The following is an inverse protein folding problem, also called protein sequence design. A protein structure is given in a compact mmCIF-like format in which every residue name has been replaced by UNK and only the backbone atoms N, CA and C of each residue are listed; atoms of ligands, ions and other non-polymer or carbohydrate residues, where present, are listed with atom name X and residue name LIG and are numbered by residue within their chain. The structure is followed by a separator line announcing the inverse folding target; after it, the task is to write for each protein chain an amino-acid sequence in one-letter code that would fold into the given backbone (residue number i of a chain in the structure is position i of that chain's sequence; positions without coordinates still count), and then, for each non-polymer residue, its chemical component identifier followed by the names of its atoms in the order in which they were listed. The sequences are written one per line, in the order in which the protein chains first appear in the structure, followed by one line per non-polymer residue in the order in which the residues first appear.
data_IF_503378336067
#
_entry.id   IF_503378336067
#
_cell.length_a   1.000
_cell.length_b   1.000
_cell.length_c   1.000
_cell.angle_alpha   90.00
_cell.angle_beta   90.00
_cell.angle_gamma   90.00
#
_symmetry.space_group_name_H-M   'P 1'
#
loop_
_entity.id
_entity.type
_entity.pdbx_description
1 polymer ?
#
# COMPACT_ATOMS: atom_id res chain seq x y z
N UNK A 1 -4.96 -31.08 11.95
CA UNK A 1 -5.75 -29.85 11.77
C UNK A 1 -5.99 -28.62 12.91
N UNK A 2 -5.46 -27.57 12.37
CA UNK A 2 -5.29 -27.02 13.71
C UNK A 2 -7.19 -26.08 13.27
N UNK A 3 -7.62 -25.38 14.57
CA UNK A 3 -8.76 -25.03 14.70
C UNK A 3 -8.91 -23.73 13.47
N UNK A 4 -10.06 -23.38 13.19
CA UNK A 4 -10.65 -22.29 12.92
C UNK A 4 -10.72 -21.10 13.19
N UNK A 5 -9.53 -20.29 13.85
CA UNK A 5 -9.75 -19.09 14.33
C UNK A 5 -8.45 -18.75 14.91
N UNK A 6 -7.49 -19.67 14.81
CA UNK A 6 -6.43 -19.50 15.65
C UNK A 6 -5.05 -18.37 15.00
N UNK A 7 -5.30 -17.72 14.06
CA UNK A 7 -4.45 -16.62 13.61
C UNK A 7 -5.67 -15.48 12.78
N UNK A 8 -6.66 -15.44 13.86
CA UNK A 8 -8.10 -14.48 13.57
C UNK A 8 -7.12 -12.85 13.28
N UNK A 9 -6.31 -12.49 14.60
CA UNK A 9 -5.37 -11.19 14.38
C UNK A 9 -4.80 -10.57 13.08
N UNK A 10 -3.62 -12.05 12.23
CA UNK A 10 -2.92 -12.17 11.44
C UNK A 10 -3.89 -11.98 10.21
N UNK A 11 -4.86 -12.38 9.72
CA UNK A 11 -5.59 -12.96 9.13
C UNK A 11 -6.55 -11.58 8.72
N UNK A 12 -7.08 -11.26 9.74
CA UNK A 12 -7.72 -9.89 9.46
C UNK A 12 -6.76 -8.50 9.35
N UNK A 13 -5.22 -8.45 9.77
CA UNK A 13 -4.32 -7.57 8.65
C UNK A 13 -4.02 -7.68 7.31
N UNK A 14 -4.90 -9.31 7.08
CA UNK A 14 -4.20 -9.36 5.36
C UNK A 14 -5.37 -9.39 4.52
N UNK A 15 -6.74 -9.48 5.52
CA UNK A 15 -7.89 -9.12 4.53
C UNK A 15 -8.28 -7.73 4.54
N UNK A 16 -7.61 -6.81 5.22
CA UNK A 16 -7.96 -5.54 5.15
C UNK A 16 -6.73 -4.84 4.20
N UNK A 17 -5.94 -6.01 4.34
CA UNK A 17 -4.76 -5.03 3.04
C UNK A 17 -5.30 -5.74 1.53
N UNK A 18 -5.91 -6.83 1.71
CA UNK A 18 -6.55 -7.05 0.06
C UNK A 18 -7.62 -6.05 -0.33
N UNK A 19 -8.30 -5.71 0.47
CA UNK A 19 -8.94 -4.71 -0.34
C UNK A 19 -8.54 -3.15 -0.34
N UNK A 20 -7.12 -3.08 -1.04
CA UNK A 20 -6.49 -1.87 -0.99
C UNK A 20 -7.22 -1.33 -2.31
N UNK A 21 -7.72 0.02 -2.38
CA UNK A 21 -8.46 0.79 -3.07
C UNK A 21 -7.63 0.83 -4.46
N UNK A 22 -6.19 1.13 -4.81
CA UNK A 22 -5.44 0.39 -5.55
C UNK A 22 -4.33 -0.57 -5.59
N UNK A 23 -4.68 -1.28 -6.28
CA UNK A 23 -3.87 -2.12 -6.43
C UNK A 23 -3.52 -2.85 -7.76
N UNK A 24 -2.28 -3.36 -8.38
CA UNK A 24 -2.06 -3.93 -9.54
C UNK A 24 -1.88 -5.58 -9.36
N UNK A 25 -2.89 -6.48 -9.49
CA UNK A 25 -2.68 -7.59 -9.21
C UNK A 25 -1.38 -8.14 -10.00
N UNK A 26 -1.24 -9.27 -9.65
CA UNK A 26 -0.01 -10.45 -10.75
C UNK A 26 -0.27 -10.32 -12.31
N UNK A 27 0.99 -9.48 -13.20
CA UNK A 27 0.66 -10.32 -14.52
C UNK A 27 -0.20 -9.05 -14.70
N UNK A 28 -0.70 -8.22 -14.28
CA UNK A 28 -1.87 -6.89 -14.96
C UNK A 28 -0.86 -5.86 -15.54
N UNK A 29 -1.77 -4.86 -16.20
CA UNK A 29 -1.19 -3.56 -16.74
C UNK A 29 -2.21 -2.61 -16.41
N UNK A 30 -1.39 -1.63 -15.39
CA UNK A 30 -2.66 -0.85 -14.38
C UNK A 30 -1.69 0.72 -14.38
N UNK A 31 -1.99 1.60 -14.31
CA UNK A 31 -1.28 3.04 -14.02
C UNK A 31 -0.13 3.30 -14.90
N UNK A 32 -0.10 2.74 -15.86
CA UNK A 32 0.94 2.49 -16.69
C UNK A 32 1.94 2.02 -16.73
N UNK A 33 2.06 0.47 -15.66
CA UNK A 33 3.13 -0.14 -15.43
C UNK A 33 2.30 -1.66 -15.75
N UNK A 34 3.22 -2.92 -16.09
CA UNK A 34 3.03 -4.08 -15.82
C UNK A 34 3.68 -4.40 -14.85
N UNK A 35 2.80 -5.07 -14.26
CA UNK A 35 3.15 -6.30 -12.87
C UNK A 35 3.82 -7.41 -13.79
N UNK A 36 4.93 -7.25 -13.65
CA UNK A 36 5.43 -9.08 -14.14
C UNK A 36 5.74 -9.52 -13.19
N UNK A 37 5.50 -9.67 -11.58
CA UNK A 37 5.56 -10.82 -10.46
C UNK A 37 4.42 -11.11 -10.72
N UNK A 38 4.48 -12.36 -9.99
CA UNK A 38 3.52 -13.48 -9.31
C UNK A 38 2.69 -13.07 -8.50
N UNK A 39 2.92 -11.81 -7.82
CA UNK A 39 1.74 -11.51 -6.82
C UNK A 39 1.58 -9.89 -7.03
N UNK A 40 0.41 -9.87 -6.11
CA UNK A 40 -0.12 -8.66 -6.35
C UNK A 40 0.87 -7.67 -5.60
N UNK A 41 1.17 -6.26 -6.21
CA UNK A 41 1.26 -5.11 -5.45
C UNK A 41 0.43 -3.75 -5.07
N UNK A 42 0.37 -3.20 -4.03
CA UNK A 42 -0.18 -2.85 -3.61
C UNK A 42 -0.13 -1.06 -3.44
N UNK A 43 -0.95 0.26 -3.01
CA UNK A 43 -0.03 1.48 -2.75
C UNK A 43 0.36 1.47 -1.43
N UNK A 44 0.92 2.39 -1.50
CA UNK A 44 2.09 2.43 -0.26
C UNK A 44 1.67 2.89 1.04
N UNK A 45 0.62 3.11 0.66
CA UNK A 45 -0.51 4.09 1.86
C UNK A 45 -1.04 2.62 2.36
N UNK A 46 -1.51 1.69 1.74
CA UNK A 46 -1.77 0.81 2.40
C UNK A 46 -1.06 -0.89 3.09
N UNK A 47 0.53 -0.51 2.53
CA UNK A 47 1.55 -0.73 3.52
C UNK A 47 2.79 -0.17 4.33
N UNK A 48 2.36 1.20 4.15
CA UNK A 48 3.41 1.92 5.13
C UNK A 48 3.30 2.12 6.77
N UNK A 49 4.02 3.19 6.93
CA UNK A 49 4.12 3.23 8.22
C UNK A 49 3.78 5.09 8.53
N UNK A 50 2.77 5.45 8.68
CA UNK A 50 2.66 6.77 9.20
C UNK A 50 4.06 7.23 9.70
N UNK A 51 4.91 7.76 8.96
CA UNK A 51 5.55 8.72 9.66
C UNK A 51 5.23 9.81 8.77
N UNK A 52 4.38 11.33 8.85
CA UNK A 52 4.55 12.81 8.25
C UNK A 52 5.79 13.09 8.25
N UNK A 53 6.07 13.04 7.24
CA UNK A 53 6.72 13.86 6.51
C UNK A 53 6.33 15.48 5.61
N UNK A 54 7.16 16.46 5.97
CA UNK A 54 6.27 17.64 5.93
C UNK A 54 5.44 17.51 4.33
N UNK A 55 4.70 17.92 4.44
CA UNK A 55 3.40 18.38 2.97
C UNK A 55 4.26 19.98 2.70
N UNK A 56 4.75 20.36 2.00
CA UNK A 56 4.46 21.50 1.66
C UNK A 56 2.94 21.42 0.59
N UNK A 57 2.12 22.34 0.97
CA UNK A 57 0.88 22.99 -0.20
C UNK A 57 -0.13 22.29 0.42
N UNK A 58 -1.09 22.16 1.39
CA UNK A 58 -2.03 21.80 1.98
C UNK A 58 -2.51 22.43 2.83
N UNK A 59 -3.31 24.07 2.80
CA UNK A 59 -3.68 25.09 3.33
C UNK A 59 -4.97 24.25 4.55
N UNK A 60 -4.64 24.21 5.85
CA UNK A 60 -5.50 23.94 6.90
C UNK A 60 -6.18 25.73 7.08
N UNK A 61 -7.11 25.77 7.49
CA UNK A 61 -7.50 26.69 8.40
C UNK A 61 -7.83 26.99 9.79
N UNK A 62 -7.82 27.62 9.77
CA UNK A 62 -7.79 27.48 12.06
C UNK A 62 -9.38 27.47 11.98
N UNK A 63 -9.23 25.99 13.00
CA UNK A 63 -10.56 26.03 13.39
C UNK A 63 -11.01 24.45 13.60
N UNK A 64 -10.50 23.62 13.30
CA UNK A 64 -11.03 21.72 13.35
C UNK A 64 -11.05 21.49 14.44
N UNK A 65 -11.63 21.09 15.03
CA UNK A 65 -12.00 20.29 16.38
C UNK A 65 -11.07 19.14 16.08
N UNK A 66 -10.43 18.37 17.32
CA UNK A 66 -9.68 17.06 17.05
C UNK A 66 -11.04 15.96 16.50
N UNK A 67 -9.97 15.41 15.28
CA UNK A 67 -10.98 14.23 14.09
C UNK A 67 -11.37 13.40 15.18
N UNK A 68 -12.75 13.38 15.40
CA UNK A 68 -13.24 11.97 16.12
C UNK A 68 -12.49 10.89 14.85
N UNK A 69 -12.49 9.93 15.60
CA UNK A 69 -12.12 8.74 14.95
C UNK A 69 -12.72 7.70 14.05
N UNK A 70 -12.70 7.84 13.14
CA UNK A 70 -13.96 7.83 11.58
C UNK A 70 -13.56 5.97 11.49
N UNK A 71 -14.89 5.28 11.69
CA UNK A 71 -14.97 4.54 11.87
C UNK A 71 -14.90 3.19 10.78
N UNK A 72 -13.60 3.65 9.71
CA UNK A 72 -13.19 2.90 8.85
C UNK A 72 -11.95 3.65 8.06
N UNK A 73 -10.95 3.86 8.12
CA UNK A 73 -9.64 3.90 8.00
C UNK A 73 -8.80 2.99 7.69
N UNK A 74 -8.64 2.38 6.37
CA UNK A 74 -7.88 1.22 6.22
C UNK A 74 -6.53 1.09 7.33
N UNK A 75 -6.44 0.39 8.11
CA UNK A 75 -5.29 0.43 9.29
C UNK A 75 -4.19 -0.06 7.99
N UNK A 76 -2.71 0.35 8.22
CA UNK A 76 -2.16 0.22 7.44
C UNK A 76 -1.40 -0.68 7.84
N UNK A 77 -0.62 -2.05 6.47
CA UNK A 77 -0.53 -3.42 7.15
C UNK A 77 0.26 -3.99 7.95
N UNK A 78 1.45 -3.05 7.83
CA UNK A 78 2.29 -2.83 8.56
C UNK A 78 2.48 -2.45 10.29
N UNK A 79 1.50 -1.42 10.39
CA UNK A 79 0.81 -1.05 11.69
C UNK A 79 0.16 -2.75 12.07
N UNK A 80 -1.01 -2.77 11.66
CA UNK A 80 -2.11 -3.60 11.92
C UNK A 80 -1.19 -5.15 12.30
N UNK A 81 0.23 -5.34 11.81
CA UNK A 81 0.98 -6.70 11.87
C UNK A 81 1.82 -6.48 13.59
N UNK A 82 2.22 -5.09 13.70
CA UNK A 82 3.32 -4.35 15.21
C UNK A 82 2.25 -4.58 16.01
N UNK A 83 0.81 -4.32 15.80
CA UNK A 83 0.12 -3.99 16.68
C UNK A 83 -0.45 -5.65 17.47
N UNK A 84 -0.66 -6.13 16.91
CA UNK A 84 -0.97 -7.57 17.46
C UNK A 84 0.40 -7.52 18.23
N UNK A 85 1.68 -7.87 17.86
CA UNK A 85 3.01 -8.28 18.43
C UNK A 85 2.97 -9.86 18.92
N UNK A 86 2.57 -10.52 17.75
CA UNK A 86 2.77 -12.34 18.12
C UNK A 86 3.49 -12.70 16.56
N UNK A 87 3.89 -14.06 17.22
CA UNK A 87 5.34 -14.36 16.29
C UNK A 87 4.63 -14.72 15.26
N UNK A 88 3.22 -15.16 14.66
CA UNK A 88 3.27 -15.32 13.54
C UNK A 88 2.62 -13.84 12.90
N UNK A 89 2.10 -12.79 12.84
CA UNK A 89 2.39 -11.23 12.52
C UNK A 89 3.86 -10.77 12.47
N UNK A 90 4.36 -11.11 13.24
CA UNK A 90 6.39 -11.18 13.24
C UNK A 90 6.52 -11.57 11.96
N UNK A 91 6.51 -12.92 11.97
CA UNK A 91 6.81 -14.01 10.48
C UNK A 91 6.75 -13.64 9.28
N UNK A 92 5.20 -13.35 9.20
CA UNK A 92 4.21 -11.96 8.19
C UNK A 92 5.11 -11.06 7.95
N UNK A 93 5.61 -10.48 8.15
CA UNK A 93 6.03 -8.96 8.50
C UNK A 93 7.20 -9.45 7.80
N UNK A 94 8.50 -10.02 8.81
CA UNK A 94 9.53 -10.68 8.32
C UNK A 94 9.37 -10.57 6.92
N UNK A 95 8.58 -12.16 6.36
CA UNK A 95 8.53 -12.65 5.22
C UNK A 95 7.77 -11.25 3.91
N UNK A 96 7.47 -10.41 4.26
CA UNK A 96 6.87 -9.32 3.55
C UNK A 96 7.72 -8.57 2.79
N UNK A 97 7.88 -8.22 4.22
CA UNK A 97 8.66 -6.47 3.55
C UNK A 97 10.65 -7.22 3.98
N UNK A 98 11.04 -8.13 4.18
CA UNK A 98 12.99 -8.01 4.53
C UNK A 98 12.91 -9.58 3.50
N UNK A 99 12.15 -10.40 3.80
CA UNK A 99 12.86 -11.55 2.92
C UNK A 99 12.07 -11.65 1.49
N UNK A 100 10.92 -11.20 0.26
CA UNK A 100 10.22 -10.88 -0.31
C UNK A 100 10.34 -9.75 -1.10
N UNK A 101 11.14 -8.48 -0.21
CA UNK A 101 11.54 -7.41 -0.09
C UNK A 101 9.85 -6.81 -1.04
N UNK A 102 8.63 -6.73 -0.92
CA UNK A 102 7.46 -6.70 -1.83
C UNK A 102 7.56 -5.36 -1.54
N UNK A 103 7.68 -4.60 -2.89
CA UNK A 103 7.94 -3.50 -3.16
C UNK A 103 5.91 -2.93 -3.53
N UNK A 104 5.99 -1.68 -2.65
CA UNK A 104 4.64 -1.06 -3.00
C UNK A 104 4.97 -0.10 -4.29
N UNK A 105 3.91 0.99 -4.88
CA UNK A 105 3.57 1.91 -5.76
C UNK A 105 3.13 3.06 -5.16
N UNK A 106 3.44 4.06 -5.59
CA UNK A 106 3.31 5.79 -5.08
C UNK A 106 2.46 6.00 -6.83
N UNK A 107 0.87 6.68 -6.72
CA UNK A 107 0.51 7.69 -7.64
C UNK A 107 1.18 8.93 -8.15
N UNK A 108 2.08 9.58 -8.91
CA UNK A 108 2.52 10.83 -9.60
C UNK A 108 1.43 11.03 -10.73
N UNK A 109 1.11 12.65 -10.81
CA UNK A 109 0.14 12.69 -11.91
C UNK A 109 1.30 13.29 -13.19
N UNK A 110 1.18 12.60 -14.90
CA UNK A 110 2.06 13.10 -15.25
C UNK A 110 1.49 13.09 -16.69
N UNK A 111 1.47 14.20 -17.57
CA UNK A 111 0.58 14.87 -18.50
C UNK A 111 0.94 13.78 -19.59
N UNK A 112 -0.18 12.98 -19.97
CA UNK A 112 0.40 11.59 -20.83
C UNK A 112 -0.38 11.48 -22.12
N UNK A 113 -0.37 11.50 -23.39
CA UNK A 113 -1.08 11.23 -24.25
C UNK A 113 -2.34 10.06 -24.01
N UNK A 114 -3.81 10.54 -23.68
CA UNK A 114 -4.94 10.12 -23.62
C UNK A 114 -5.79 9.77 -25.06
N UNK A 115 -5.59 10.30 -25.77
CA UNK A 115 -6.19 10.02 -27.11
C UNK A 115 -5.46 10.11 -28.27
N UNK A 116 -5.41 8.50 -29.02
CA UNK A 116 -4.06 8.87 -30.10
C UNK A 116 -5.00 9.03 -31.27
N UNK A 117 -4.54 9.69 -32.58
CA UNK A 117 -4.82 9.66 -33.81
C UNK A 117 -4.76 8.06 -34.07
N UNK A 118 -5.42 7.59 -35.23
CA UNK A 118 -5.01 5.92 -35.67
C UNK A 118 -4.45 6.32 -36.80
N UNK A 119 -3.92 7.05 -37.50
CA UNK A 119 -2.49 7.37 -38.17
C UNK A 119 -1.10 7.60 -37.29
N UNK A 120 -1.32 7.80 -35.71
CA UNK A 120 0.04 7.75 -35.09
C UNK A 120 -0.43 9.47 -34.79
N UNK A 121 0.49 9.61 -33.74
CA UNK A 121 0.72 10.97 -33.29
C UNK A 121 -0.72 11.08 -31.96
N UNK A 122 -0.20 11.87 -30.88
CA UNK A 122 -1.44 11.63 -29.63
C UNK A 122 -2.15 13.29 -30.23
N UNK A 123 -3.58 12.97 -30.45
CA UNK A 123 -4.93 14.00 -30.69
C UNK A 123 -4.91 14.92 -29.37
N UNK A 124 -5.04 14.37 -28.13
CA UNK A 124 -5.05 14.74 -27.21
C UNK A 124 -4.05 14.43 -25.63
N UNK A 125 -3.23 15.13 -25.09
CA UNK A 125 -3.03 14.89 -23.98
C UNK A 125 -3.30 15.45 -22.75
N UNK A 126 -3.67 14.46 -21.39
CA UNK A 126 -4.20 14.69 -20.04
C UNK A 126 -3.19 14.20 -19.18
N UNK A 127 -3.54 14.71 -17.76
CA UNK A 127 -3.34 14.26 -16.52
C UNK A 127 -3.93 13.02 -16.10
N UNK A 128 -2.80 11.97 -16.33
CA UNK A 128 -3.03 10.79 -15.56
C UNK A 128 -2.23 10.08 -14.52
N UNK A 129 -2.81 9.23 -13.55
CA UNK A 129 -2.20 9.05 -12.51
C UNK A 129 -1.29 7.54 -13.12
N UNK A 130 0.26 7.62 -12.83
CA UNK A 130 0.90 6.74 -13.09
C UNK A 130 1.51 6.26 -11.85
N UNK A 131 2.11 5.04 -12.27
CA UNK A 131 2.74 4.49 -10.44
C UNK A 131 3.85 4.38 -10.79
N UNK A 132 4.51 4.66 -9.38
CA UNK A 132 5.95 4.72 -9.93
C UNK A 132 6.28 3.53 -8.40
N UNK A 133 6.90 2.09 -8.67
CA UNK A 133 7.71 1.49 -7.69
C UNK A 133 8.14 2.05 -6.60
N UNK A 134 7.80 1.78 -5.61
CA UNK A 134 8.81 1.99 -4.18
C UNK A 134 9.67 0.99 -3.46
N UNK A 135 10.54 0.87 -2.84
CA UNK A 135 11.04 -0.38 -2.26
C UNK A 135 10.72 0.33 -0.71
N UNK A 136 10.61 -0.64 -0.28
CA UNK A 136 9.91 -0.50 1.34
C UNK A 136 10.90 -0.94 1.96
N UNK A 137 10.72 0.05 3.76
CA UNK A 137 11.78 0.19 4.37
C UNK A 137 11.25 -1.63 5.20
N UNK A 138 12.86 -2.22 5.80
CA UNK A 138 12.66 -2.94 6.76
C UNK A 138 11.37 -3.07 7.57
N UNK A 139 10.79 -4.28 7.92
CA UNK A 139 9.90 -4.52 9.43
C UNK A 139 10.79 -5.10 10.28
N UNK A 140 10.94 -3.98 11.23
CA UNK A 140 11.72 -4.24 12.34
C UNK A 140 10.54 -4.35 13.84
N UNK A 141 10.81 -5.89 14.63
CA UNK A 141 9.89 -6.19 15.77
C UNK A 141 10.83 -5.74 16.70
N UNK A 142 10.21 -5.78 18.27
CA UNK A 142 10.82 -6.23 19.28
C UNK A 142 10.82 -7.49 19.90
N UNK A 143 12.12 -7.99 19.59
CA UNK A 143 11.95 -9.83 19.67
C UNK A 143 12.18 -9.92 21.37
N UNK A 144 10.91 -10.38 21.71
CA UNK A 144 11.07 -10.70 23.00
C UNK A 144 10.88 -12.19 22.80
N UNK A 145 12.37 -12.98 22.88
CA UNK A 145 12.55 -14.05 22.97
C UNK A 145 11.77 -15.09 24.22
N UNK A 146 10.82 -15.93 23.67
CA UNK A 146 10.80 -17.13 24.71
C UNK A 146 11.71 -17.55 25.16
#
# INVERSE_FOLDING_TARGET
ALPAGLFRGPDRCCREHDQCSAQITALQFNYGIRNYRLHTVSHCDCDARCAGGPGRGGGHAPGSRRAAHHPRLPRRFRQCLLALNDTISNIIGVTFFNLLEMPCFVLEESEECVQWHWWGGCERYGVVPLARMVQQSQYHYTEEMG
#
